data_IF_650464089564
#
_entry.id   IF_650464089564
#
_cell.length_a   1.000
_cell.length_b   1.000
_cell.length_c   1.000
_cell.angle_alpha   90.00
_cell.angle_beta   90.00
_cell.angle_gamma   90.00
#
_symmetry.space_group_name_H-M   'P 1'
#
loop_
_entity.id
_entity.type
_entity.pdbx_description
1 polymer ?
#
# COMPACT_ATOMS: atom_id res chain seq x y z
N UNK A 1 -36.48 -82.79 18.24
CA UNK A 1 -36.21 -81.52 17.04
C UNK A 1 -35.90 -80.54 17.90
N UNK A 2 -34.48 -79.86 18.03
CA UNK A 2 -33.84 -78.94 18.27
C UNK A 2 -32.69 -78.54 17.33
N UNK A 3 -33.44 -77.55 16.75
CA UNK A 3 -31.92 -77.05 15.94
C UNK A 3 -31.14 -76.23 16.98
N UNK A 4 -29.66 -76.49 16.37
CA UNK A 4 -28.31 -75.87 16.78
C UNK A 4 -28.01 -74.39 16.26
N UNK A 5 -27.85 -73.41 16.88
CA UNK A 5 -27.60 -71.98 16.48
C UNK A 5 -26.19 -72.08 16.18
N UNK A 6 -25.60 -71.52 15.14
CA UNK A 6 -24.07 -71.17 15.58
C UNK A 6 -23.56 -69.75 16.45
N UNK A 7 -23.27 -69.81 17.40
CA UNK A 7 -22.29 -68.74 17.74
C UNK A 7 -21.22 -68.09 16.75
N UNK A 8 -21.21 -67.28 15.49
CA UNK A 8 -20.34 -66.24 15.66
C UNK A 8 -19.13 -65.40 16.35
N UNK A 9 -18.16 -65.87 16.77
CA UNK A 9 -17.36 -64.92 17.51
C UNK A 9 -16.90 -64.34 16.90
N UNK A 10 -17.09 -62.64 16.32
CA UNK A 10 -16.20 -61.86 16.17
C UNK A 10 -14.72 -61.06 16.65
N UNK A 11 -13.99 -61.75 16.24
CA UNK A 11 -12.46 -61.09 16.77
C UNK A 11 -11.86 -59.62 16.34
N UNK A 12 -12.34 -58.73 17.10
CA UNK A 12 -11.63 -57.52 16.69
C UNK A 12 -10.29 -57.01 16.96
N UNK A 13 -9.54 -57.22 15.54
CA UNK A 13 -8.16 -56.39 15.61
C UNK A 13 -8.24 -55.01 16.07
N UNK A 14 -7.27 -54.59 16.91
CA UNK A 14 -6.86 -53.42 16.55
C UNK A 14 -5.69 -53.04 16.23
N UNK A 15 -5.77 -52.49 15.04
CA UNK A 15 -5.00 -52.14 14.04
C UNK A 15 -4.36 -50.60 14.90
N UNK A 16 -2.96 -50.77 15.64
CA UNK A 16 -2.73 -49.66 16.19
C UNK A 16 -2.16 -48.84 15.21
N UNK A 17 -2.37 -48.11 14.76
CA UNK A 17 -1.78 -46.26 14.36
C UNK A 17 -0.99 -45.93 14.69
N UNK A 18 0.52 -46.04 14.84
CA UNK A 18 1.40 -44.75 15.36
C UNK A 18 0.71 -43.93 14.37
N UNK A 19 0.62 -42.87 14.77
CA UNK A 19 0.74 -41.78 14.12
C UNK A 19 2.50 -41.02 14.19
N UNK A 20 2.77 -40.94 13.57
CA UNK A 20 4.38 -40.12 12.95
C UNK A 20 4.05 -38.85 13.17
N UNK A 21 4.23 -37.96 14.31
CA UNK A 21 3.89 -36.82 14.05
C UNK A 21 5.08 -36.32 13.41
N UNK A 22 4.93 -35.88 12.37
CA UNK A 22 5.82 -34.63 11.34
C UNK A 22 6.12 -33.87 12.65
N UNK A 23 8.02 -34.07 12.42
CA UNK A 23 8.53 -32.59 13.01
C UNK A 23 8.32 -31.60 12.22
N UNK A 24 7.54 -31.03 12.23
CA UNK A 24 7.68 -29.40 12.27
C UNK A 24 9.51 -29.28 11.76
N UNK A 25 9.72 -28.92 10.38
CA UNK A 25 10.77 -28.28 9.87
C UNK A 25 10.50 -27.27 10.51
N UNK A 26 11.46 -26.64 11.03
CA UNK A 26 11.84 -25.26 11.27
C UNK A 26 11.93 -24.58 10.25
N UNK A 27 11.48 -23.33 10.17
CA UNK A 27 11.41 -22.37 9.15
C UNK A 27 12.86 -22.39 8.09
N UNK A 28 12.70 -22.75 6.83
CA UNK A 28 14.53 -22.23 6.74
C UNK A 28 13.99 -20.84 6.47
N UNK A 29 15.14 -19.73 6.39
CA UNK A 29 14.98 -18.75 6.27
C UNK A 29 15.10 -18.23 4.27
N UNK A 30 14.16 -17.77 4.03
CA UNK A 30 14.06 -17.14 2.64
C UNK A 30 15.01 -16.84 2.20
N UNK A 31 15.76 -17.60 0.87
CA UNK A 31 16.46 -17.12 0.17
C UNK A 31 16.05 -16.22 -1.13
N UNK A 32 16.45 -15.08 -1.62
CA UNK A 32 16.29 -14.13 -2.05
C UNK A 32 17.48 -14.09 -3.33
N UNK A 33 16.92 -14.24 -4.33
CA UNK A 33 18.25 -13.51 -5.63
C UNK A 33 17.49 -13.32 -6.57
N UNK A 34 18.26 -11.92 -7.15
CA UNK A 34 17.86 -11.20 -8.43
C UNK A 34 18.86 -11.72 -10.00
N UNK A 35 17.76 -12.53 -10.77
CA UNK A 35 18.55 -12.92 -11.79
C UNK A 35 18.63 -11.99 -13.22
N UNK A 36 19.01 -11.88 -14.01
CA UNK A 36 19.44 -10.95 -15.32
C UNK A 36 19.58 -12.34 -16.33
N UNK A 37 18.32 -12.48 -17.14
CA UNK A 37 18.13 -13.78 -18.14
C UNK A 37 18.40 -12.55 -19.28
N UNK A 38 17.52 -14.15 -20.25
CA UNK A 38 17.66 -13.89 -21.94
C UNK A 38 16.14 -12.85 -21.87
N UNK A 39 15.16 -13.01 -20.71
CA UNK A 39 13.90 -12.49 -20.86
C UNK A 39 13.83 -11.48 -19.66
N UNK A 40 14.75 -10.59 -19.28
CA UNK A 40 15.23 -9.65 -18.43
C UNK A 40 15.21 -10.33 -17.16
N UNK A 41 15.16 -9.35 -16.21
CA UNK A 41 15.11 -9.50 -14.57
C UNK A 41 13.81 -10.65 -13.94
N UNK A 42 14.40 -10.92 -12.98
CA UNK A 42 13.46 -11.95 -12.52
C UNK A 42 13.84 -11.64 -10.98
N UNK A 43 12.75 -11.91 -10.14
CA UNK A 43 13.32 -12.54 -8.50
C UNK A 43 12.70 -13.51 -8.46
N UNK A 44 13.89 -14.11 -7.44
CA UNK A 44 13.69 -16.00 -7.45
C UNK A 44 13.79 -15.42 -5.47
N UNK A 45 12.72 -16.37 -5.06
CA UNK A 45 12.74 -16.99 -3.78
C UNK A 45 12.30 -18.18 -3.54
N UNK A 46 13.60 -18.76 -2.64
CA UNK A 46 13.38 -20.35 -2.74
C UNK A 46 13.84 -20.88 -4.02
N UNK A 47 14.64 -20.29 -4.88
CA UNK A 47 14.83 -20.33 -6.56
C UNK A 47 13.33 -20.63 -7.38
N UNK A 48 12.22 -20.38 -6.78
CA UNK A 48 11.20 -19.90 -7.66
C UNK A 48 10.82 -18.79 -8.35
N UNK A 49 10.58 -18.21 -9.69
CA UNK A 49 10.31 -17.03 -10.07
C UNK A 49 9.36 -16.49 -9.08
N UNK A 50 9.20 -15.59 -8.65
CA UNK A 50 8.50 -14.76 -7.72
C UNK A 50 7.96 -13.03 -8.53
N UNK A 51 7.09 -12.88 -9.00
CA UNK A 51 6.54 -11.45 -8.77
C UNK A 51 5.82 -10.63 -8.12
N UNK A 52 6.65 -9.29 -7.62
CA UNK A 52 5.80 -9.15 -6.92
C UNK A 52 4.27 -8.96 -6.91
N UNK A 53 3.44 -9.51 -6.66
CA UNK A 53 1.83 -9.09 -6.41
C UNK A 53 1.87 -8.05 -5.04
N UNK A 54 2.16 -7.04 -4.53
CA UNK A 54 1.96 -6.38 -3.44
C UNK A 54 1.41 -5.34 -2.67
N UNK A 55 1.24 -4.76 -1.26
CA UNK A 55 0.52 -3.59 -1.07
C UNK A 55 1.79 -3.04 -0.32
N UNK A 56 1.50 -1.50 0.13
CA UNK A 56 2.12 -0.82 0.98
C UNK A 56 0.57 -0.87 1.89
N UNK A 57 1.54 -1.79 3.42
CA UNK A 57 0.71 -1.83 4.84
C UNK A 57 1.35 -1.88 5.77
N UNK A 58 1.05 -0.40 6.20
CA UNK A 58 2.05 -0.60 7.77
C UNK A 58 0.81 -0.94 8.66
N UNK A 59 -0.69 -0.74 8.79
CA UNK A 59 -1.60 -0.65 9.77
C UNK A 59 -2.80 -1.79 8.90
N UNK A 60 -2.34 -1.82 7.96
CA UNK A 60 -3.60 -2.44 7.60
C UNK A 60 -4.01 -4.06 7.40
N UNK A 61 -4.90 -4.78 6.82
CA UNK A 61 -5.44 -6.09 6.79
C UNK A 61 -4.22 -6.90 6.26
N UNK A 62 -3.29 -7.48 7.21
CA UNK A 62 -2.46 -8.73 6.35
C UNK A 62 -3.92 -10.35 5.84
N UNK A 63 -4.45 -10.24 6.68
CA UNK A 63 -5.42 -11.20 6.07
C UNK A 63 -6.29 -11.04 5.18
N UNK A 64 -6.92 -9.64 4.48
CA UNK A 64 -7.32 -9.22 3.31
C UNK A 64 -6.76 -9.10 2.38
N UNK A 65 -5.15 -8.61 2.59
CA UNK A 65 -4.58 -9.26 1.45
C UNK A 65 -3.98 -10.38 0.94
N UNK A 66 -3.84 -10.78 1.61
CA UNK A 66 -3.99 -12.30 0.51
C UNK A 66 -4.94 -12.93 0.36
N UNK A 67 -6.20 -12.75 1.30
CA UNK A 67 -8.27 -13.10 0.22
C UNK A 67 -7.84 -12.89 -0.82
N UNK A 68 -7.27 -11.05 -1.80
CA UNK A 68 -7.50 -10.72 -2.38
C UNK A 68 -6.55 -10.81 -3.75
N UNK A 69 -5.61 -11.71 -3.31
CA UNK A 69 -4.77 -12.40 -4.00
C UNK A 69 -3.74 -11.67 -3.95
N UNK A 70 -3.03 -10.87 -3.11
CA UNK A 70 -1.89 -10.56 -2.60
C UNK A 70 -1.07 -11.30 -2.61
N UNK A 71 0.66 -11.18 -2.82
CA UNK A 71 1.34 -12.14 -2.00
C UNK A 71 2.94 -11.69 -1.31
N UNK A 72 2.76 -10.48 -1.03
CA UNK A 72 3.38 -9.36 -0.32
C UNK A 72 3.17 -8.20 -0.04
N UNK A 73 3.68 -7.58 1.23
CA UNK A 73 3.45 -6.25 1.60
C UNK A 73 4.75 -5.92 2.01
N UNK A 74 5.30 -4.24 1.90
CA UNK A 74 5.77 -3.56 2.51
C UNK A 74 5.41 -2.26 3.28
N UNK A 75 6.38 -2.65 4.16
CA UNK A 75 6.30 -1.43 5.98
C UNK A 75 7.24 -0.61 5.29
N UNK A 76 7.05 -0.04 6.72
CA UNK A 76 7.83 1.14 5.91
C UNK A 76 9.24 1.65 7.59
N UNK A 77 8.96 0.69 8.45
CA UNK A 77 9.81 0.55 9.47
C UNK A 77 9.65 -0.44 10.04
N UNK A 78 10.91 -1.63 10.96
CA UNK A 78 10.86 -2.31 11.94
C UNK A 78 10.29 -2.71 12.95
N UNK A 79 9.93 -1.23 13.43
CA UNK A 79 8.76 -0.81 14.72
C UNK A 79 8.15 0.18 14.57
N UNK A 80 6.98 -0.07 14.57
CA UNK A 80 5.98 1.45 13.65
C UNK A 80 5.11 2.26 15.05
N UNK A 81 5.49 1.22 16.40
CA UNK A 81 4.75 1.93 17.60
C UNK A 81 3.51 1.41 18.20
N UNK A 82 3.38 -0.27 17.03
CA UNK A 82 1.96 -0.48 17.38
C UNK A 82 2.45 -2.15 17.68
N UNK A 83 3.30 -2.47 16.51
CA UNK A 83 3.96 -3.74 16.62
C UNK A 83 5.34 -3.54 16.14
N UNK A 84 6.21 -4.74 16.73
CA UNK A 84 7.62 -4.95 16.03
C UNK A 84 7.30 -5.76 14.96
N UNK A 85 8.76 -5.52 14.15
CA UNK A 85 8.67 -6.33 12.75
C UNK A 85 8.04 -7.74 12.84
N UNK A 86 9.46 -8.31 13.67
CA UNK A 86 8.99 -9.68 13.90
C UNK A 86 7.10 -10.02 14.02
N UNK A 87 6.83 -9.14 15.07
CA UNK A 87 5.41 -9.78 15.34
C UNK A 87 4.89 -9.45 13.65
N UNK A 88 5.15 -8.83 12.82
CA UNK A 88 4.53 -8.53 11.34
C UNK A 88 5.02 -9.35 9.99
N UNK A 89 6.33 -10.05 10.63
CA UNK A 89 6.72 -10.93 9.52
C UNK A 89 6.10 -12.05 9.86
N UNK A 90 5.75 -12.49 11.34
CA UNK A 90 5.99 -13.77 11.77
C UNK A 90 3.57 -13.89 11.55
N UNK A 91 3.05 -12.51 11.37
CA UNK A 91 1.77 -12.76 10.67
C UNK A 91 2.01 -13.05 8.89
N UNK A 92 2.81 -12.21 8.77
CA UNK A 92 3.01 -12.43 6.83
C UNK A 92 2.89 -13.98 6.66
N UNK A 93 4.09 -14.67 7.44
CA UNK A 93 3.99 -16.09 6.87
C UNK A 93 3.02 -17.09 7.87
N UNK A 94 1.99 -16.36 8.19
CA UNK A 94 0.81 -17.13 8.78
C UNK A 94 -0.04 -16.94 7.60
N UNK A 95 0.05 -15.74 7.20
CA UNK A 95 -0.79 -15.97 5.49
C UNK A 95 -0.04 -15.71 4.61
N UNK A 96 1.10 -16.84 4.88
CA UNK A 96 1.57 -16.85 3.33
C UNK A 96 2.24 -15.95 2.40
N UNK A 97 2.31 -15.03 2.86
CA UNK A 97 2.59 -13.13 2.45
C UNK A 97 3.87 -13.24 2.63
N UNK A 98 4.44 -12.52 2.02
CA UNK A 98 6.40 -12.28 1.79
C UNK A 98 6.52 -10.64 2.02
N UNK A 99 7.62 -9.88 2.91
CA UNK A 99 7.57 -8.75 3.63
C UNK A 99 8.80 -8.10 2.97
N UNK A 100 8.74 -7.39 1.92
CA UNK A 100 9.72 -6.08 2.21
C UNK A 100 9.59 -5.44 3.51
N UNK A 101 10.43 -5.21 4.51
CA UNK A 101 10.68 -4.72 5.16
C UNK A 101 11.33 -3.58 5.64
N UNK A 102 10.77 -1.87 5.65
CA UNK A 102 11.07 -0.87 5.95
C UNK A 102 12.33 -0.57 6.81
N UNK A 103 13.11 0.49 7.00
CA UNK A 103 14.19 0.25 7.53
C UNK A 103 13.69 1.87 7.85
N UNK A 104 13.53 2.76 8.64
CA UNK A 104 13.51 3.97 9.39
C UNK A 104 14.99 4.59 9.11
N UNK A 105 15.47 5.45 8.03
CA UNK A 105 16.47 6.16 7.67
C UNK A 105 16.48 7.98 7.50
N UNK A 106 16.70 8.60 8.67
CA UNK A 106 16.59 9.65 9.02
C UNK A 106 17.22 10.69 7.34
N UNK A 107 15.65 11.64 7.60
CA UNK A 107 15.39 12.41 6.68
C UNK A 107 15.97 13.74 6.39
N UNK A 108 16.30 14.59 5.32
CA UNK A 108 17.28 15.85 5.73
C UNK A 108 16.21 16.75 6.01
N UNK A 109 15.09 16.75 5.29
CA UNK A 109 13.65 17.15 5.59
C UNK A 109 13.18 17.18 7.09
N UNK A 110 13.65 16.82 7.99
CA UNK A 110 13.59 16.38 9.58
C UNK A 110 14.44 16.85 10.15
N UNK A 111 15.69 17.82 9.89
CA UNK A 111 16.56 18.37 10.12
C UNK A 111 18.04 17.25 10.36
N UNK A 112 18.01 16.28 9.77
CA UNK A 112 19.25 15.49 10.01
C UNK A 112 20.47 15.91 9.20
N UNK A 113 21.47 15.99 9.52
CA UNK A 113 22.73 16.40 8.56
C UNK A 113 23.22 15.47 9.00
N UNK A 114 23.79 15.32 6.95
CA UNK A 114 24.26 13.95 6.67
C UNK A 114 26.02 13.99 6.87
N UNK A 115 26.56 15.06 7.13
CA UNK A 115 28.04 15.58 7.36
C UNK A 115 28.01 15.12 8.68
N UNK A 116 27.22 15.59 9.87
CA UNK A 116 27.67 14.90 11.17
C UNK A 116 28.25 13.58 11.19
N UNK A 117 28.91 13.01 10.72
CA UNK A 117 29.72 11.83 10.51
C UNK A 117 29.30 10.69 12.07
N UNK A 118 29.07 10.97 13.08
CA UNK A 118 28.87 10.26 14.57
C UNK A 118 27.13 10.56 14.25
N UNK A 119 26.23 11.08 13.58
CA UNK A 119 25.03 10.85 13.80
C UNK A 119 24.88 9.81 12.88
N UNK A 120 25.52 10.05 11.48
CA UNK A 120 25.32 8.83 10.55
C UNK A 120 25.78 7.36 11.07
N UNK A 121 26.57 7.44 12.10
CA UNK A 121 27.12 6.14 12.22
C UNK A 121 26.45 5.60 13.74
N UNK A 122 26.03 6.33 14.42
CA UNK A 122 25.23 6.11 15.34
C UNK A 122 23.92 5.22 15.09
N UNK A 123 23.13 5.93 13.42
CA UNK A 123 21.75 5.22 12.64
C UNK A 123 22.29 4.52 11.77
N UNK A 124 23.47 3.92 11.26
CA UNK A 124 24.06 2.97 10.78
C UNK A 124 24.21 1.57 11.79
N UNK A 125 24.56 1.60 13.11
CA UNK A 125 24.92 0.62 14.28
C UNK A 125 23.39 0.54 14.75
N UNK A 126 21.99 1.62 15.19
CA UNK A 126 21.09 1.31 15.26
C UNK A 126 20.45 -0.15 14.17
N UNK A 127 20.62 0.55 13.15
CA UNK A 127 19.71 -0.48 12.12
C UNK A 127 20.72 -1.59 11.96
N UNK A 128 21.94 -1.92 12.13
CA UNK A 128 22.40 -3.01 12.30
C UNK A 128 21.56 -4.27 13.57
N UNK A 129 21.14 -3.52 14.34
CA UNK A 129 20.69 -4.44 15.32
C UNK A 129 19.23 -4.99 15.35
N UNK A 130 18.61 -3.79 14.18
CA UNK A 130 16.95 -4.16 13.60
C UNK A 130 17.45 -5.67 12.54
N UNK A 131 18.53 -5.70 11.85
CA UNK A 131 18.62 -6.47 11.15
C UNK A 131 18.95 -8.01 11.60
N UNK A 132 20.21 -7.82 12.23
CA UNK A 132 20.20 -8.72 13.09
C UNK A 132 19.11 -9.27 13.72
N UNK A 133 17.97 -8.83 14.18
CA UNK A 133 17.29 -9.90 14.90
C UNK A 133 16.41 -10.23 13.54
N UNK A 134 15.51 -9.85 12.57
CA UNK A 134 14.78 -10.54 11.45
C UNK A 134 15.45 -10.83 10.23
N UNK A 135 16.91 -10.94 10.31
CA UNK A 135 17.55 -11.53 8.78
C UNK A 135 16.96 -12.83 9.20
N UNK A 136 17.35 -13.28 9.74
CA UNK A 136 16.34 -14.79 9.69
C UNK A 136 14.81 -15.41 9.48
N UNK A 137 14.03 -14.52 9.49
CA UNK A 137 12.70 -14.71 9.24
C UNK A 137 12.20 -15.24 8.24
N UNK A 138 11.53 -16.13 7.94
CA UNK A 138 10.94 -16.74 6.50
C UNK A 138 10.55 -16.26 5.52
N UNK A 139 9.47 -14.84 5.85
CA UNK A 139 8.50 -14.07 5.39
C UNK A 139 9.56 -12.98 4.86
N UNK A 140 10.40 -12.63 5.24
CA UNK A 140 11.31 -11.68 4.69
C UNK A 140 11.86 -11.54 3.72
N UNK A 141 11.88 -11.03 2.24
CA UNK A 141 12.78 -11.21 0.77
C UNK A 141 13.40 -9.69 0.57
N UNK A 142 13.40 -8.71 1.21
CA UNK A 142 13.75 -7.17 0.66
C UNK A 142 13.96 -6.19 1.84
N UNK A 143 15.18 -5.55 2.17
CA UNK A 143 15.23 -4.75 2.91
C UNK A 143 15.01 -3.37 2.28
N UNK A 144 13.86 -2.99 2.51
CA UNK A 144 13.40 -1.50 2.02
C UNK A 144 14.51 -0.10 2.90
N UNK A 145 15.97 0.37 2.43
CA UNK A 145 16.72 1.09 3.06
C UNK A 145 16.13 3.07 2.76
N UNK A 146 15.15 3.49 3.95
CA UNK A 146 14.71 4.35 3.98
C UNK A 146 13.43 4.33 3.11
N UNK A 147 12.71 5.63 3.08
CA UNK A 147 11.57 5.94 2.25
C UNK A 147 11.85 7.63 1.90
N UNK A 148 11.68 8.09 0.72
CA UNK A 148 11.70 9.30 0.01
C UNK A 148 13.07 10.20 0.74
N UNK A 149 14.31 9.55 1.11
CA UNK A 149 15.37 10.37 1.54
C UNK A 149 15.51 11.84 0.45
N UNK A 150 15.02 11.70 -1.12
CA UNK A 150 15.60 12.31 -1.71
C UNK A 150 14.22 13.55 -2.07
N UNK A 151 12.92 13.44 -0.84
CA UNK A 151 12.34 14.47 -1.05
C UNK A 151 12.89 15.79 -0.25
N UNK A 152 12.95 16.90 -0.89
CA UNK A 152 13.78 17.87 -0.35
C UNK A 152 14.86 17.88 0.05
N UNK A 153 15.48 17.06 0.08
CA UNK A 153 17.16 16.61 0.14
C UNK A 153 17.82 17.18 -0.68
N UNK A 154 19.02 17.54 0.06
CA UNK A 154 20.21 18.56 -0.61
C UNK A 154 21.44 18.18 -0.77
N UNK A 155 21.87 17.42 0.65
CA UNK A 155 23.03 16.55 0.77
C UNK A 155 23.37 15.49 -0.07
N UNK A 156 23.89 14.87 -0.93
CA UNK A 156 24.17 13.62 -1.85
C UNK A 156 24.90 12.38 -0.67
N UNK A 157 25.23 12.97 0.64
CA UNK A 157 25.22 12.03 1.90
C UNK A 157 24.68 10.76 1.56
N UNK A 158 23.43 11.18 1.88
CA UNK A 158 22.28 10.68 1.83
C UNK A 158 22.63 9.07 1.37
N UNK A 159 22.83 9.30 0.24
CA UNK A 159 23.39 7.89 -0.82
C UNK A 159 24.59 7.21 -0.14
N UNK A 160 25.27 8.23 0.12
CA UNK A 160 26.93 7.52 0.94
C UNK A 160 26.57 6.38 2.12
N UNK A 161 25.36 6.75 2.95
CA UNK A 161 24.67 6.34 3.88
C UNK A 161 24.13 5.06 3.40
N UNK A 162 23.03 5.28 2.60
CA UNK A 162 22.37 3.84 2.15
C UNK A 162 23.49 3.09 1.50
N UNK A 163 24.36 2.98 0.96
CA UNK A 163 25.49 2.39 0.53
C UNK A 163 26.17 1.71 1.92
N UNK A 164 26.38 1.97 2.59
CA UNK A 164 26.88 1.35 4.13
C UNK A 164 25.85 0.73 4.78
N UNK A 165 24.64 1.49 4.76
CA UNK A 165 23.71 0.02 5.31
C UNK A 165 23.40 -0.89 4.27
N UNK A 166 23.17 -0.95 2.95
CA UNK A 166 23.47 -1.78 2.12
C UNK A 166 24.28 -3.33 2.39
N UNK A 167 26.03 -2.52 2.03
CA UNK A 167 27.09 -3.21 2.57
C UNK A 167 26.53 -3.81 3.43
N UNK A 168 26.43 -3.00 4.67
CA UNK A 168 26.65 -3.39 6.33
C UNK A 168 25.54 -5.03 6.21
N UNK A 169 24.15 -4.78 6.18
CA UNK A 169 23.15 -5.63 5.40
C UNK A 169 23.67 -7.47 4.84
N UNK A 170 24.25 -6.92 3.37
CA UNK A 170 24.97 -8.04 2.98
C UNK A 170 25.90 -8.90 3.80
N UNK A 171 26.62 -8.04 4.41
CA UNK A 171 27.84 -8.54 5.56
C UNK A 171 27.37 -9.66 6.66
N UNK A 172 26.16 -9.49 7.03
CA UNK A 172 25.43 -10.33 8.16
C UNK A 172 24.46 -10.95 7.82
N UNK A 173 23.55 -10.38 6.52
CA UNK A 173 22.33 -11.30 6.04
C UNK A 173 22.60 -11.89 4.39
N UNK A 174 22.86 -13.08 3.92
CA UNK A 174 23.21 -13.38 2.35
C UNK A 174 21.87 -13.68 2.07
N UNK A 175 20.71 -13.49 2.52
CA UNK A 175 19.45 -14.33 2.31
C UNK A 175 18.85 -13.01 1.20
N UNK A 176 18.65 -11.90 1.91
CA UNK A 176 17.79 -10.68 1.46
C UNK A 176 18.67 -9.86 0.44
N UNK A 177 18.01 -8.74 -0.17
CA UNK A 177 18.14 -8.19 -0.91
C UNK A 177 17.99 -6.68 -0.01
N UNK A 178 18.45 -5.55 -1.10
CA UNK A 178 18.46 -4.12 -0.20
C UNK A 178 18.29 -3.62 -1.73
N UNK A 179 17.33 -1.88 -1.22
CA UNK A 179 16.69 -0.81 -1.71
C UNK A 179 16.38 0.04 -1.40
N UNK A 180 16.29 1.28 -1.94
CA UNK A 180 15.87 2.35 -1.72
C UNK A 180 14.39 3.00 -1.97
N UNK A 181 13.72 3.40 -1.71
CA UNK A 181 12.21 3.89 -2.22
C UNK A 181 12.57 5.31 -2.43
N UNK A 182 12.49 5.52 -3.76
CA UNK A 182 12.56 7.44 -3.75
C UNK A 182 11.34 8.03 -4.75
N UNK A 183 11.15 9.27 -3.89
CA UNK A 183 9.91 10.21 -4.33
C UNK A 183 10.45 10.16 -6.04
N UNK A 184 9.55 9.74 -7.10
CA UNK A 184 10.05 10.07 -8.28
C UNK A 184 10.99 9.47 -9.01
N UNK A 185 11.70 10.00 -10.10
CA UNK A 185 13.04 9.62 -10.50
C UNK A 185 13.33 10.70 -11.79
N UNK A 186 14.20 10.66 -11.57
CA UNK A 186 15.18 11.43 -12.77
C UNK A 186 16.88 11.25 -12.68
N UNK A 187 16.91 11.67 -13.97
CA UNK A 187 18.21 11.26 -14.54
C UNK A 187 19.36 11.73 -13.50
N UNK A 188 20.01 13.10 -12.51
CA UNK A 188 20.57 13.04 -11.60
C UNK A 188 20.57 12.30 -10.23
N UNK A 189 19.03 12.31 -9.95
CA UNK A 189 19.04 11.00 -9.01
C UNK A 189 19.54 9.48 -9.24
N UNK A 190 19.29 9.38 -10.40
CA UNK A 190 19.87 7.88 -11.02
C UNK A 190 21.68 8.00 -10.80
N UNK A 191 22.03 8.93 -11.69
CA UNK A 191 23.39 9.23 -11.43
C UNK A 191 23.84 8.94 -10.22
N UNK A 192 23.79 10.14 -9.26
CA UNK A 192 24.00 10.23 -7.82
C UNK A 192 24.03 8.79 -7.25
N UNK A 193 22.78 7.98 -7.20
CA UNK A 193 22.48 6.80 -6.46
C UNK A 193 23.94 5.81 -7.61
N UNK A 194 24.08 5.35 -8.62
CA UNK A 194 24.92 4.83 -9.48
C UNK A 194 26.49 5.18 -8.66
N UNK A 195 26.29 6.13 -8.90
CA UNK A 195 27.75 6.84 -8.00
C UNK A 195 28.15 6.53 -6.36
N UNK A 196 27.31 6.84 -6.15
CA UNK A 196 27.48 6.86 -4.30
C UNK A 196 26.49 5.45 -3.45
N UNK A 197 25.70 4.79 -4.20
CA UNK A 197 25.37 3.75 -3.89
C UNK A 197 25.18 2.25 -4.68
N UNK A 198 26.54 2.21 -5.29
CA UNK A 198 26.31 1.09 -6.03
C UNK A 198 26.04 -0.44 -5.49
N UNK A 199 25.79 -0.26 -4.42
CA UNK A 199 25.52 -1.75 -3.61
C UNK A 199 24.13 -2.13 -3.37
N UNK A 200 23.22 -1.66 -3.41
CA UNK A 200 22.36 -1.63 -3.60
C UNK A 200 22.00 -2.59 -4.72
N UNK A 201 21.00 -3.79 -4.71
CA UNK A 201 20.38 -4.97 -5.60
C UNK A 201 19.29 -4.34 -6.63
N UNK A 202 18.77 -3.31 -6.47
CA UNK A 202 17.62 -2.69 -7.59
C UNK A 202 17.16 -1.15 -6.51
N UNK A 203 16.73 -0.42 -7.81
CA UNK A 203 15.81 0.81 -7.38
C UNK A 203 14.48 0.47 -7.21
N UNK A 204 13.90 1.19 -6.40
CA UNK A 204 12.40 1.51 -6.22
C UNK A 204 11.93 2.80 -6.29
N UNK A 205 10.73 2.99 -6.78
CA UNK A 205 10.42 4.24 -7.53
C UNK A 205 8.91 4.58 -6.99
N UNK A 206 8.41 5.44 -6.14
CA UNK A 206 7.02 5.92 -5.48
C UNK A 206 6.70 6.82 -6.99
N UNK A 207 5.42 6.43 -7.71
CA UNK A 207 5.13 7.49 -8.63
C UNK A 207 3.43 7.52 -8.60
N UNK A 208 2.64 8.43 -8.58
CA UNK A 208 1.23 8.57 -8.27
C UNK A 208 0.54 8.75 -9.89
N UNK A 209 -0.49 9.64 -10.40
CA UNK A 209 -0.45 9.74 -11.59
C UNK A 209 -0.03 9.79 -12.85
N UNK A 210 1.67 10.25 -12.37
CA UNK A 210 2.25 10.06 -13.41
C UNK A 210 2.97 9.15 -14.03
N UNK A 211 2.64 8.11 -12.83
CA UNK A 211 3.21 6.59 -12.74
C UNK A 211 3.42 6.02 -14.62
N UNK A 212 2.43 6.89 -15.39
CA UNK A 212 1.79 6.18 -16.71
C UNK A 212 3.17 6.55 -17.74
N UNK A 213 4.17 7.55 -17.46
CA UNK A 213 5.56 8.11 -17.73
C UNK A 213 6.65 7.46 -17.33
N UNK A 214 6.34 6.51 -16.31
CA UNK A 214 7.61 5.82 -15.64
C UNK A 214 8.30 5.21 -16.48
N UNK A 215 7.93 4.16 -17.39
CA UNK A 215 8.46 3.58 -18.69
C UNK A 215 9.28 4.38 -19.29
N UNK A 216 9.38 5.60 -19.59
CA UNK A 216 10.41 6.76 -20.61
C UNK A 216 11.53 7.27 -19.69
N UNK A 217 10.91 8.15 -17.98
CA UNK A 217 11.96 7.89 -17.62
C UNK A 217 12.87 7.07 -17.04
N UNK A 218 12.38 5.79 -16.76
CA UNK A 218 13.30 4.54 -16.73
C UNK A 218 14.29 4.53 -17.69
N UNK A 219 13.80 4.53 -18.90
CA UNK A 219 14.55 4.72 -19.96
C UNK A 219 16.09 5.74 -20.46
N UNK A 220 15.17 7.00 -20.21
CA UNK A 220 15.88 8.36 -20.09
C UNK A 220 16.72 8.39 -18.81
N UNK A 221 16.62 8.42 -18.33
CA UNK A 221 17.64 8.00 -16.96
C UNK A 221 18.85 7.43 -17.12
N UNK A 222 18.85 6.34 -17.54
CA UNK A 222 19.58 5.14 -18.47
C UNK A 222 19.47 4.12 -17.27
N UNK A 223 18.89 3.91 -16.54
CA UNK A 223 18.93 3.16 -15.20
C UNK A 223 18.24 1.15 -16.06
N UNK A 224 19.27 0.63 -16.39
CA UNK A 224 19.88 -0.42 -16.49
C UNK A 224 19.12 -2.00 -15.65
N UNK A 225 19.06 -1.73 -14.59
CA UNK A 225 18.95 -2.50 -13.08
C UNK A 225 17.72 -3.39 -13.27
N UNK A 226 17.27 -3.90 -12.36
CA UNK A 226 15.72 -4.17 -11.82
C UNK A 226 15.14 -2.78 -11.40
N UNK A 227 13.63 -2.48 -11.36
CA UNK A 227 13.53 -1.83 -10.47
C UNK A 227 12.10 -2.58 -9.82
N UNK A 228 11.81 -1.95 -8.59
CA UNK A 228 10.35 -2.01 -8.08
C UNK A 228 9.03 -0.65 -8.00
N UNK A 229 8.24 -0.84 -8.30
CA UNK A 229 7.56 0.50 -7.99
C UNK A 229 6.83 0.05 -6.25
N UNK A 230 7.40 0.99 -5.70
CA UNK A 230 7.03 0.69 -4.03
C UNK A 230 5.78 1.23 -3.76
N UNK A 231 5.02 2.28 -4.26
CA UNK A 231 4.33 3.24 -4.06
C UNK A 231 3.34 3.51 -5.49
N UNK A 232 2.21 3.51 -5.38
CA UNK A 232 1.58 3.75 -6.57
C UNK A 232 -0.07 3.17 -6.61
N UNK A 233 -0.72 3.88 -6.54
CA UNK A 233 -2.33 3.93 -6.20
C UNK A 233 -3.27 5.05 -6.60
N UNK A 234 -3.92 6.29 -5.86
CA UNK A 234 -4.46 7.24 -6.43
C UNK A 234 -3.70 8.35 -6.98
N UNK A 235 -4.45 9.19 -7.15
CA UNK A 235 -3.81 10.50 -8.23
C UNK A 235 -3.10 11.36 -6.76
N UNK A 236 -1.79 11.60 -6.65
CA UNK A 236 -1.62 12.68 -5.84
C UNK A 236 -2.44 13.68 -5.57
N UNK A 237 -2.77 14.76 -4.53
CA UNK A 237 -3.25 15.43 -4.24
C UNK A 237 -2.82 16.78 -4.91
N UNK A 238 -1.55 16.73 -5.25
CA UNK A 238 -0.91 18.09 -6.25
C UNK A 238 -0.98 17.94 -7.39
N UNK A 239 -1.58 16.75 -7.65
CA UNK A 239 -2.06 16.43 -9.73
C UNK A 239 -3.41 16.57 -9.69
N UNK A 240 -4.14 16.86 -8.75
CA UNK A 240 -5.68 17.22 -8.90
C UNK A 240 -5.67 18.94 -9.27
N UNK A 241 -7.22 19.28 -10.29
CA UNK A 241 -7.28 20.61 -10.29
C UNK A 241 -7.99 21.01 -8.31
N UNK A 242 -7.41 22.41 -8.42
CA UNK A 242 -7.65 22.58 -6.95
C UNK A 242 -9.22 23.60 -7.04
N UNK A 243 -10.15 23.86 -6.17
CA UNK A 243 -10.80 24.43 -6.24
C UNK A 243 -10.36 26.42 -5.95
N UNK A 244 -11.20 27.15 -6.26
CA UNK A 244 -10.58 28.86 -5.69
C UNK A 244 -10.49 29.28 -4.25
N UNK A 245 -10.37 28.49 -3.63
CA UNK A 245 -9.59 28.53 -1.71
C UNK A 245 -8.87 27.60 -1.67
N UNK A 246 -8.58 26.78 -2.92
CA UNK A 246 -7.14 25.86 -2.28
C UNK A 246 -7.51 24.33 -2.25
N UNK A 247 -8.41 24.18 -1.89
CA UNK A 247 -8.90 22.58 -1.62
C UNK A 247 -8.86 21.67 -3.23
N UNK A 248 -8.24 20.34 -2.52
CA UNK A 248 -7.84 19.66 -4.00
C UNK A 248 -8.77 18.85 -4.39
N UNK A 249 -9.70 18.75 -5.65
CA UNK A 249 -10.66 18.19 -6.06
C UNK A 249 -10.09 16.34 -5.95
N UNK A 250 -10.73 15.74 -4.88
CA UNK A 250 -10.91 14.38 -5.27
C UNK A 250 -11.57 13.59 -6.38
N UNK A 251 -10.95 12.45 -6.61
CA UNK A 251 -11.52 11.62 -7.42
C UNK A 251 -12.47 10.72 -6.46
N UNK A 252 -13.60 10.38 -7.34
CA UNK A 252 -14.68 9.10 -6.61
C UNK A 252 -13.74 7.53 -7.04
N UNK A 253 -14.41 7.14 -5.62
CA UNK A 253 -13.77 5.75 -6.06
C UNK A 253 -13.93 5.10 -7.47
N UNK A 254 -14.88 5.32 -8.25
CA UNK A 254 -15.27 4.75 -9.80
C UNK A 254 -13.74 4.73 -10.67
N UNK A 255 -13.41 6.36 -10.41
CA UNK A 255 -12.44 7.09 -10.83
C UNK A 255 -10.78 6.63 -10.19
N UNK A 256 -10.89 6.49 -9.46
CA UNK A 256 -9.81 5.96 -8.78
C UNK A 256 -9.41 4.40 -9.22
N UNK A 257 -10.68 3.52 -9.21
CA UNK A 257 -10.33 1.94 -9.22
C UNK A 257 -10.34 1.90 -10.73
N UNK A 258 -10.63 2.55 -12.17
CA UNK A 258 -10.32 2.98 -13.23
C UNK A 258 -9.18 3.38 -13.51
N UNK A 259 -7.69 4.58 -12.81
CA UNK A 259 -6.78 4.92 -12.83
C UNK A 259 -6.01 3.54 -12.14
N UNK A 260 -6.32 3.12 -11.29
CA UNK A 260 -5.10 1.77 -10.43
C UNK A 260 -5.44 1.00 -11.98
N UNK A 261 -5.99 0.73 -12.60
CA UNK A 261 -6.27 -0.39 -13.60
C UNK A 261 -5.47 0.22 -15.01
N UNK A 262 -5.38 0.92 -15.40
CA UNK A 262 -4.94 1.77 -16.30
C UNK A 262 -3.32 1.89 -15.87
N UNK A 263 -3.31 2.50 -14.80
CA UNK A 263 -1.52 2.60 -14.42
C UNK A 263 -0.68 1.54 -14.10
N UNK A 264 -1.57 0.34 -13.73
CA UNK A 264 -0.79 -1.09 -13.37
C UNK A 264 -0.61 -1.71 -14.84
N UNK A 265 -1.21 -1.38 -15.73
CA UNK A 265 -1.84 -2.00 -16.90
C UNK A 265 -0.06 -1.69 -17.63
N UNK A 266 -0.42 0.23 -17.70
CA UNK A 266 0.99 0.91 -18.63
C UNK A 266 1.98 0.73 -18.18
N UNK A 267 2.27 1.00 -16.34
CA UNK A 267 3.28 1.13 -16.40
C UNK A 267 4.31 0.18 -15.71
N UNK A 268 3.75 -1.01 -15.33
CA UNK A 268 4.23 -1.83 -14.49
C UNK A 268 3.72 -3.33 -15.32
N UNK A 269 2.74 -3.69 -15.49
CA UNK A 269 2.43 -4.90 -16.15
C UNK A 269 3.02 -5.05 -17.60
N UNK A 270 3.49 -4.06 -18.36
CA UNK A 270 3.96 -3.72 -19.69
C UNK A 270 5.72 -3.57 -19.05
N UNK A 271 6.50 -3.61 -18.01
CA UNK A 271 7.43 -3.56 -17.73
C UNK A 271 8.17 -5.06 -17.20
N UNK A 272 7.74 -5.66 -17.24
CA UNK A 272 7.84 -7.08 -16.47
C UNK A 272 9.45 -7.82 -16.76
N UNK A 273 9.99 -7.30 -18.02
CA UNK A 273 11.56 -7.39 -18.55
C UNK A 273 12.56 -7.10 -17.09
N UNK A 274 12.23 -5.82 -16.86
CA UNK A 274 12.78 -4.96 -15.71
C UNK A 274 11.91 -4.48 -14.87
N UNK A 275 10.59 -4.00 -14.58
CA UNK A 275 9.99 -3.84 -13.54
C UNK A 275 9.79 -5.37 -12.26
N UNK A 276 9.98 -5.78 -11.23
CA UNK A 276 9.98 -7.08 -10.75
C UNK A 276 8.82 -7.05 -9.41
N UNK A 277 8.09 -6.29 -10.00
CA UNK A 277 6.87 -6.28 -9.56
C UNK A 277 6.42 -4.81 -8.59
N UNK A 278 5.17 -4.75 -7.72
CA UNK A 278 4.67 -3.63 -7.14
C UNK A 278 4.40 -3.73 -5.97
N UNK A 279 3.93 -2.71 -5.48
CA UNK A 279 3.29 -1.89 -3.37
C UNK A 279 2.01 -0.68 -4.25
N UNK A 280 1.29 -1.63 -4.54
CA UNK A 280 -0.52 -0.68 -4.42
C UNK A 280 -0.49 0.03 -3.26
N UNK A 281 -0.90 1.73 -2.75
CA UNK A 281 -0.58 2.14 -1.89
C UNK A 281 -1.88 3.29 -1.63
N UNK A 282 -2.37 3.38 -0.41
CA UNK A 282 -2.29 2.60 0.48
C UNK A 282 -3.48 1.53 0.77
N UNK A 283 -2.57 0.14 1.22
CA UNK A 283 -3.59 -1.13 1.86
C UNK A 283 -4.23 -0.75 2.82
N UNK A 284 -5.07 0.10 2.89
CA UNK A 284 -6.12 0.21 4.96
C UNK A 284 -6.74 1.65 5.03
N UNK A 285 -6.39 2.58 5.62
CA UNK A 285 -6.60 3.48 5.75
C UNK A 285 -5.86 4.17 6.87
N UNK A 286 -5.74 5.84 6.31
CA UNK A 286 -5.05 6.78 6.77
C UNK A 286 -5.80 7.92 6.50
N UNK A 287 -5.68 9.48 7.33
CA UNK A 287 -5.40 10.53 6.61
C UNK A 287 -4.80 11.16 6.37
N UNK A 288 -4.97 11.66 5.29
CA UNK A 288 -3.79 12.26 4.39
C UNK A 288 -4.57 13.02 3.32
N UNK A 289 -5.06 14.31 3.85
CA UNK A 289 -5.96 15.28 2.77
C UNK A 289 -7.36 15.14 3.46
N UNK A 290 -7.64 13.68 3.10
CA UNK A 290 -9.11 13.24 3.50
C UNK A 290 -8.97 11.99 3.98
N UNK A 291 -9.87 11.53 4.87
CA UNK A 291 -10.00 9.74 5.38
C UNK A 291 -9.94 9.01 3.68
N UNK A 292 -10.29 9.47 2.85
CA UNK A 292 -10.42 8.42 1.69
C UNK A 292 -9.48 8.89 0.87
N UNK A 293 -8.40 10.08 1.06
CA UNK A 293 -8.10 9.46 -0.32
C UNK A 293 -6.86 8.80 -0.99
N UNK A 294 -6.36 8.15 -0.43
CA UNK A 294 -5.07 7.42 -0.81
C UNK A 294 -5.37 5.70 -0.21
N UNK A 295 -6.53 5.27 0.99
CA UNK A 295 -6.84 4.79 1.47
C UNK A 295 -7.50 3.47 0.62
N UNK A 296 -7.48 2.57 0.46
CA UNK A 296 -8.39 1.14 -0.46
C UNK A 296 -9.63 0.77 0.37
N UNK A 297 -9.63 1.37 1.83
CA UNK A 297 -10.96 0.49 2.41
C UNK A 297 -11.06 1.76 3.61
N UNK A 298 -12.19 1.82 3.98
CA UNK A 298 -12.57 3.12 4.69
C UNK A 298 -12.55 2.88 6.11
N UNK A 299 -12.73 4.20 6.82
CA UNK A 299 -12.13 3.78 8.35
C UNK A 299 -13.36 2.28 9.01
N UNK A 300 -14.24 2.01 8.56
CA UNK A 300 -15.15 0.87 9.17
C UNK A 300 -14.80 -0.46 8.71
N UNK A 301 -13.97 -0.11 8.01
CA UNK A 301 -13.37 -1.47 7.36
C UNK A 301 -13.69 -2.17 6.00
N UNK A 302 -14.95 -1.15 5.48
CA UNK A 302 -15.41 -1.71 4.22
C UNK A 302 -14.45 -1.30 3.07
N UNK A 303 -14.69 -2.14 2.20
CA UNK A 303 -13.47 -2.26 0.70
C UNK A 303 -13.81 -1.37 -0.05
N UNK A 304 -13.12 -0.98 -1.15
CA UNK A 304 -13.54 0.69 -2.17
C UNK A 304 -13.71 -0.71 -3.37
N UNK A 305 -14.12 0.08 -4.09
CA UNK A 305 -13.95 -0.57 -5.78
C UNK A 305 -12.31 -0.49 -6.76
N UNK A 306 -11.62 0.16 -5.69
CA UNK A 306 -9.97 0.05 -6.02
C UNK A 306 -9.52 -1.88 -5.45
N UNK A 307 -10.12 -2.02 -4.71
CA UNK A 307 -9.51 -3.41 -3.91
C UNK A 307 -9.98 -4.29 -5.18
N UNK A 308 -11.33 -3.56 -5.43
CA UNK A 308 -11.69 -5.20 -6.48
C UNK A 308 -11.31 -4.93 -7.53
N UNK A 309 -10.18 -3.89 -8.27
CA UNK A 309 -9.55 -3.86 -9.26
C UNK A 309 -8.46 -4.58 -9.20
N UNK A 310 -7.45 -4.78 -7.60
CA UNK A 310 -6.60 -5.18 -7.00
C UNK A 310 -6.55 -6.71 -7.61
N UNK A 311 -7.79 -7.50 -6.88
CA UNK A 311 -8.38 -8.78 -7.14
C UNK A 311 -8.62 -8.75 -8.09
N UNK A 312 -9.02 -8.23 -9.56
CA UNK A 312 -9.02 -8.41 -11.00
C UNK A 312 -7.67 -8.94 -11.38
N UNK A 313 -6.51 -7.41 -10.94
CA UNK A 313 -5.45 -7.82 -11.50
C UNK A 313 -4.48 -8.69 -10.93
N UNK A 314 -5.12 -9.48 -9.79
CA UNK A 314 -3.82 -10.00 -9.31
C UNK A 314 -4.44 -11.90 -9.27
N UNK A 315 -5.83 -11.77 -9.27
CA UNK A 315 -6.18 -13.42 -9.54
C UNK A 315 -6.92 -13.26 -11.26
N UNK A 316 -7.30 -12.65 -11.81
CA UNK A 316 -7.42 -12.42 -12.93
C UNK A 316 -9.31 -12.89 -13.24
N UNK A 317 -9.97 -12.42 -12.46
CA UNK A 317 -11.25 -12.57 -11.94
C UNK A 317 -11.60 -11.47 -11.06
N UNK A 318 -12.92 -11.11 -11.11
CA UNK A 318 -13.64 -9.86 -10.42
C UNK A 318 -14.10 -10.40 -8.90
N UNK A 319 -13.78 -9.84 -7.83
CA UNK A 319 -14.74 -10.87 -6.51
C UNK A 319 -15.87 -11.12 -6.79
N UNK A 320 -16.60 -11.72 -6.03
CA UNK A 320 -17.72 -12.25 -5.75
C UNK A 320 -18.81 -11.27 -5.71
N UNK A 321 -19.09 -10.07 -4.66
CA UNK A 321 -18.87 -9.05 -4.61
C UNK A 321 -18.38 -8.13 -4.56
N UNK A 322 -18.74 -7.26 -5.70
CA UNK A 322 -17.97 -5.91 -5.84
C UNK A 322 -18.52 -4.64 -5.59
N UNK A 323 -17.74 -3.69 -5.42
CA UNK A 323 -17.99 -2.30 -4.60
C UNK A 323 -18.95 -1.60 -5.85
N UNK A 324 -20.03 -1.16 -5.31
CA UNK A 324 -21.18 -0.53 -6.06
C UNK A 324 -20.13 0.78 -6.73
N UNK A 325 -20.60 1.45 -8.17
CA UNK A 325 -19.92 2.13 -9.04
C UNK A 325 -20.86 3.62 -8.83
N UNK A 326 -19.69 4.87 -8.49
CA UNK A 326 -20.40 6.13 -8.40
C UNK A 326 -20.62 6.70 -9.29
N UNK A 327 -21.81 7.00 -10.05
CA UNK A 327 -21.50 7.68 -11.88
C UNK A 327 -21.58 9.12 -11.47
N UNK A 328 -21.96 9.85 -10.75
CA UNK A 328 -22.00 11.22 -10.22
C UNK A 328 -22.21 11.32 -8.61
N UNK A 329 -21.79 12.53 -7.85
CA UNK A 329 -22.38 13.35 -6.85
C UNK A 329 -22.32 14.94 -7.24
N UNK A 330 -23.39 15.39 -6.59
CA UNK A 330 -23.85 16.63 -6.93
C UNK A 330 -24.88 17.50 -5.68
N UNK A 331 -24.01 18.84 -5.55
CA UNK A 331 -24.64 19.70 -4.13
C UNK A 331 -24.63 20.75 -4.67
N UNK A 332 -26.54 21.15 -4.17
CA UNK A 332 -27.22 22.19 -5.37
C UNK A 332 -27.34 22.38 -6.87
N UNK A 333 -27.20 21.63 -7.46
CA UNK A 333 -26.82 20.85 -9.02
C UNK A 333 -25.61 20.86 -9.16
N UNK A 334 -24.93 21.36 -8.84
CA UNK A 334 -23.29 21.17 -9.57
C UNK A 334 -22.44 20.51 -8.84
N UNK A 335 -21.36 20.09 -9.50
CA UNK A 335 -20.22 18.85 -9.60
C UNK A 335 -19.09 19.20 -8.64
N UNK A 336 -18.19 18.92 -8.06
CA UNK A 336 -16.86 18.87 -7.24
C UNK A 336 -16.24 19.38 -8.09
N UNK A 337 -15.52 20.76 -7.77
CA UNK A 337 -14.51 21.47 -8.50
C UNK A 337 -15.18 22.60 -9.23
N UNK A 338 -16.73 22.73 -9.15
CA UNK A 338 -17.25 24.13 -9.88
C UNK A 338 -17.59 24.72 -8.98
N UNK A 339 -16.67 25.36 -8.03
CA UNK A 339 -16.82 25.87 -6.58
C UNK A 339 -17.91 26.74 -6.17
N UNK A 340 -18.61 25.42 -5.65
CA UNK A 340 -19.71 25.47 -4.81
C UNK A 340 -19.76 26.62 -3.87
N UNK A 341 -20.41 27.30 -4.10
CA UNK A 341 -21.07 28.89 -2.71
C UNK A 341 -22.08 28.56 -2.26
N UNK A 342 -22.22 28.25 -1.14
CA UNK A 342 -23.47 28.02 -0.60
C UNK A 342 -23.79 29.68 0.54
N UNK A 343 -25.06 29.26 1.20
CA UNK A 343 -25.28 30.82 1.78
C UNK A 343 -25.35 29.35 3.48
N UNK A 344 -24.65 30.46 4.27
CA UNK A 344 -24.63 29.94 5.44
C UNK A 344 -26.35 29.36 6.09
N UNK A 345 -26.98 28.76 7.37
CA UNK A 345 -27.98 28.24 7.94
C UNK A 345 -28.94 28.15 6.51
N UNK A 346 -28.94 28.01 5.26
CA UNK A 346 -29.81 27.74 4.22
C UNK A 346 -29.90 26.36 3.77
N UNK A 347 -30.33 25.61 3.64
CA UNK A 347 -30.55 24.28 2.93
C UNK A 347 -30.49 24.27 1.66
N UNK A 348 -29.86 23.15 0.93
CA UNK A 348 -29.86 22.89 -0.28
C UNK A 348 -29.62 21.28 -1.02
N UNK A 349 -30.34 20.87 -1.87
CA UNK A 349 -30.02 19.38 -2.27
C UNK A 349 -28.95 18.86 -2.33
N UNK A 350 -28.59 17.79 -1.91
CA UNK A 350 -27.32 17.21 -2.66
C UNK A 350 -27.95 15.21 -2.90
N UNK A 351 -27.09 14.87 -3.61
CA UNK A 351 -27.76 14.01 -4.69
C UNK A 351 -26.68 12.73 -5.38
N UNK A 352 -26.79 11.50 -5.27
CA UNK A 352 -25.39 11.12 -5.57
C UNK A 352 -26.73 9.84 -6.63
N UNK A 353 -25.56 9.35 -7.57
CA UNK A 353 -25.86 8.66 -8.97
C UNK A 353 -24.93 7.39 -8.75
N UNK A 354 -25.84 6.37 -8.67
CA UNK A 354 -24.81 4.90 -7.86
C UNK A 354 -25.48 3.47 -9.03
N UNK A 355 -24.62 2.52 -9.66
CA UNK A 355 -24.93 1.46 -9.51
C UNK A 355 -23.96 0.26 -8.90
N UNK A 356 -24.67 -1.00 -8.68
CA UNK A 356 -24.71 -2.11 -8.37
C UNK A 356 -24.69 -3.05 -8.90
N UNK A 357 -22.64 -3.75 -9.35
CA UNK A 357 -22.54 -4.19 -10.59
C UNK A 357 -23.18 -5.76 -10.18
N UNK A 358 -23.43 -5.87 -9.07
CA UNK A 358 -24.14 -7.34 -8.13
C UNK A 358 -25.75 -7.26 -8.03
N UNK A 359 -26.49 -5.83 -8.48
CA UNK A 359 -27.57 -5.25 -8.13
C UNK A 359 -28.21 -5.70 -6.55
N UNK A 360 -26.93 -5.42 -5.11
CA UNK A 360 -27.02 -5.58 -4.39
C UNK A 360 -27.72 -3.91 -3.94
N UNK A 361 -28.95 -4.18 -2.25
CA UNK A 361 -29.51 -2.73 -2.43
C UNK A 361 -28.21 -1.94 -1.50
N UNK A 362 -28.39 -0.52 -2.01
CA UNK A 362 -26.85 0.53 -1.68
C UNK A 362 -27.77 1.02 -0.44
N UNK A 363 -27.09 0.90 0.60
CA UNK A 363 -27.29 1.85 1.86
C UNK A 363 -26.22 3.27 1.60
N UNK A 364 -26.96 4.23 1.87
CA UNK A 364 -25.68 5.63 1.72
C UNK A 364 -25.08 6.46 3.08
N UNK A 365 -23.98 6.80 2.83
CA UNK A 365 -23.67 7.41 4.70
C UNK A 365 -23.33 8.96 4.34
N UNK A 366 -23.91 10.29 4.18
CA UNK A 366 -23.49 11.38 3.86
C UNK A 366 -22.96 12.21 5.39
N UNK A 367 -22.48 12.61 5.09
CA UNK A 367 -21.43 13.59 6.23
C UNK A 367 -20.43 14.81 6.11
N UNK A 368 -20.61 15.91 6.86
CA UNK A 368 -19.60 16.94 6.42
C UNK A 368 -18.58 16.68 7.23
N UNK A 369 -17.33 17.35 6.62
CA UNK A 369 -16.59 17.85 7.72
C UNK A 369 -15.91 19.17 7.20
N UNK A 370 -15.34 20.13 7.85
CA UNK A 370 -14.28 21.38 7.81
C UNK A 370 -12.89 20.68 6.64
N UNK A 371 -12.80 21.65 5.82
CA UNK A 371 -12.06 21.17 4.51
C UNK A 371 -10.73 21.22 5.66
N UNK A 372 -9.41 20.49 5.21
CA UNK A 372 -8.52 20.56 6.51
C UNK A 372 -7.16 20.92 6.16
N UNK A 373 -7.25 21.56 7.26
CA UNK A 373 -5.76 22.81 7.29
C UNK A 373 -4.28 22.46 8.04
N UNK A 374 -4.54 20.88 9.04
CA UNK A 374 -3.21 20.38 9.29
C UNK A 374 -2.62 19.29 7.78
N UNK A 375 -1.54 20.02 6.99
CA UNK A 375 -1.54 19.30 5.78
C UNK A 375 -0.17 19.25 6.33
N UNK A 376 0.16 17.54 5.99
CA UNK A 376 1.53 16.77 6.24
C UNK A 376 1.90 16.90 4.85
N UNK A 377 3.45 16.71 4.71
CA UNK A 377 4.37 16.53 3.27
C UNK A 377 5.11 14.62 3.67
N UNK A 378 5.23 14.46 2.57
CA UNK A 378 5.83 13.00 2.56
C UNK A 378 5.38 11.95 3.65
N UNK A 379 3.69 11.66 3.65
CA UNK A 379 2.88 10.83 4.51
C UNK A 379 3.22 11.53 5.90
N UNK A 380 3.41 12.31 6.13
CA UNK A 380 3.66 13.16 7.91
C UNK A 380 2.12 12.54 8.45
N UNK A 381 1.95 12.28 9.63
CA UNK A 381 0.67 12.75 10.09
C UNK A 381 0.27 13.65 9.87
N UNK A 382 -1.70 13.77 10.03
CA UNK A 382 -2.26 14.42 9.88
C UNK A 382 -3.64 14.56 10.29
N UNK A 383 -3.93 15.41 11.71
CA UNK A 383 -5.03 15.38 12.33
C UNK A 383 -6.37 15.66 10.89
N UNK A 384 -7.67 14.18 11.62
CA UNK A 384 -8.75 13.89 11.29
C UNK A 384 -10.04 15.50 11.82
N UNK A 385 -9.92 16.10 10.49
CA UNK A 385 -11.35 17.32 10.90
C UNK A 385 -12.79 16.19 11.31
N UNK A 386 -13.18 16.74 12.32
CA UNK A 386 -14.29 16.56 13.32
C UNK A 386 -16.16 16.43 12.34
N UNK A 387 -16.41 15.32 12.28
CA UNK A 387 -17.69 15.11 11.55
C UNK A 387 -18.83 16.20 11.98
N UNK A 388 -19.11 16.98 11.57
CA UNK A 388 -20.48 17.78 12.05
C UNK A 388 -21.93 17.00 11.58
N UNK A 389 -22.19 16.57 12.70
CA UNK A 389 -23.86 16.43 12.92
C UNK A 389 -24.86 16.79 12.85
N UNK A 390 -26.01 16.34 12.42
CA UNK A 390 -27.27 17.29 12.95
C UNK A 390 -27.65 18.21 11.29
N UNK A 391 -26.62 18.00 9.94
CA UNK A 391 -26.62 19.10 8.91
C UNK A 391 -26.84 18.04 8.10
N UNK A 392 -27.41 17.52 8.33
CA UNK A 392 -27.76 16.14 6.85
C UNK A 392 -29.47 15.74 7.31
N UNK A 393 -30.32 15.61 6.72
CA UNK A 393 -31.56 14.98 7.28
C UNK A 393 -31.58 13.63 5.89
N UNK A 394 -31.88 12.78 6.58
CA UNK A 394 -32.10 11.21 6.07
C UNK A 394 -30.79 11.24 5.36
N UNK A 395 -29.74 11.06 6.06
CA UNK A 395 -28.52 10.26 5.47
C UNK A 395 -28.53 9.18 4.71
N UNK A 396 -29.36 8.13 4.74
CA UNK A 396 -28.87 6.75 4.10
C UNK A 396 -29.87 7.12 2.87
N UNK A 397 -30.06 7.88 2.16
CA UNK A 397 -30.76 7.90 0.98
C UNK A 397 -29.91 8.66 -0.48
N UNK A 398 -30.03 8.16 -1.41
CA UNK A 398 -29.56 8.69 -2.35
C UNK A 398 -29.10 10.07 -2.74
N UNK A 399 -30.56 11.13 -2.24
CA UNK A 399 -30.67 12.11 -2.36
C UNK A 399 -30.95 12.80 -0.88
N UNK A 400 -30.58 13.82 -0.43
CA UNK A 400 -30.73 14.18 0.91
C UNK A 400 -30.67 15.74 0.84
N UNK A 401 -31.44 16.38 1.95
CA UNK A 401 -31.37 17.72 2.31
C UNK A 401 -30.13 18.05 3.16
N UNK A 402 -29.48 19.18 2.54
CA UNK A 402 -28.07 19.34 3.41
C UNK A 402 -28.41 21.23 4.07
N UNK A 403 -28.32 21.43 5.47
CA UNK A 403 -28.02 22.78 5.93
C UNK A 403 -26.67 23.06 6.19
N UNK A 404 -26.29 24.13 5.74
CA UNK A 404 -25.44 24.73 5.66
C UNK A 404 -24.84 24.97 7.00
N UNK A 405 -23.42 24.78 7.29
CA UNK A 405 -23.13 25.33 8.73
C UNK A 405 -23.46 26.73 9.05
N UNK A 406 -23.53 27.63 10.20
CA UNK A 406 -23.51 29.09 10.61
C UNK A 406 -22.15 29.28 10.21
N UNK A 407 -21.04 28.68 10.83
CA UNK A 407 -20.48 29.28 10.42
C UNK A 407 -19.58 29.29 9.09
N UNK A 408 -19.03 30.70 8.76
CA UNK A 408 -18.63 30.41 7.02
C UNK A 408 -16.85 29.46 7.09
N UNK A 409 -16.87 28.92 6.23
CA UNK A 409 -15.78 28.24 6.46
C UNK A 409 -15.82 27.43 4.80
N UNK A 410 -14.86 26.91 4.65
CA UNK A 410 -14.86 25.48 3.45
C UNK A 410 -14.77 24.52 4.09
N UNK A 411 -15.59 23.87 3.84
CA UNK A 411 -16.31 22.03 4.14
C UNK A 411 -16.02 21.30 2.83
N UNK A 412 -16.01 20.27 3.29
CA UNK A 412 -16.58 19.20 2.34
C UNK A 412 -17.80 17.92 2.91
N UNK A 413 -18.34 17.86 1.69
CA UNK A 413 -19.18 16.88 2.07
C UNK A 413 -19.05 15.51 1.09
N UNK A 414 -18.85 14.42 2.28
CA UNK A 414 -18.45 13.30 2.25
C UNK A 414 -19.81 12.20 1.60
N UNK A 415 -19.71 11.34 1.38
CA UNK A 415 -20.84 10.38 0.78
C UNK A 415 -19.87 8.93 0.67
N UNK A 416 -20.32 7.94 1.57
CA UNK A 416 -19.86 6.91 1.54
C UNK A 416 -20.94 5.57 1.34
N UNK A 417 -20.43 4.35 1.17
CA UNK A 417 -21.50 3.19 0.51
C UNK A 417 -21.36 2.28 1.15
N UNK A 418 -22.22 1.44 1.64
CA UNK A 418 -22.01 -0.09 1.79
C UNK A 418 -23.25 -1.23 0.93
N UNK A 419 -22.71 -1.67 0.19
CA UNK A 419 -24.14 -2.79 -0.43
C UNK A 419 -23.72 -3.92 0.41
#
# INVERSE_FOLDING_TARGET
MKYFLPIILLLFATASCKQEKEKATEPVTSKVELQHGSDGYQLLVDGAPFYIQGAGLEFGSIPELAKHGGNAFRTWRTDNGQRSGKAVLDEAQAHGLKVMMGIEVARERHGFDYNDTAAVRRQLEDIRQQVMELKDHPALIIWGIGNELNLRATNPKVWDAVNEISKMIHSIDTNHLTTTSLAGISKELVDDIKERAPDLDLLSVQMYADIVNLPAYIDSCGWDGAYLVTEWGATGHWEVPLTEWGAPVENNSTDKARFYKERFLTAIDSQREQCVGSFVFLWGQKQERTPTWYGVYLEDGSSTASVDVMHYLWNGSWPENQSPAIDSVRLNGQRPGENIYLKAGSSYPAAAWTTDPDNDAITYKWYIMKESTDLGDGGDLESVPEVLEGYITTAQQAAVEMRVPEETGAYRLFIDRKS
#
